data_IF_329378907330
#
_entry.id   IF_329378907330
#
_cell.length_a   1.000
_cell.length_b   1.000
_cell.length_c   1.000
_cell.angle_alpha   90.00
_cell.angle_beta   90.00
_cell.angle_gamma   90.00
#
_symmetry.space_group_name_H-M   'P 1'
#
loop_
_entity.id
_entity.type
_entity.pdbx_description
1 polymer ?
#
# COMPACT_ATOMS: atom_id res chain seq x y z
N UNK A 1 31.23 -9.94 -9.67
CA UNK A 1 31.03 -10.55 -8.78
C UNK A 1 30.50 -9.92 -7.46
N UNK A 2 30.80 -8.83 -7.51
CA UNK A 2 30.41 -7.82 -6.28
C UNK A 2 28.94 -7.68 -5.81
N UNK A 3 27.96 -7.24 -6.90
CA UNK A 3 27.01 -7.87 -5.99
C UNK A 3 26.35 -8.70 -6.42
N UNK A 4 26.91 -10.30 -6.60
CA UNK A 4 26.86 -11.87 -6.18
C UNK A 4 27.35 -12.01 -4.57
N UNK A 5 28.24 -11.15 -4.06
CA UNK A 5 28.32 -11.27 -3.02
C UNK A 5 27.42 -11.56 -1.80
N UNK A 6 26.37 -11.70 -1.33
CA UNK A 6 25.10 -11.99 -0.74
C UNK A 6 24.96 -13.01 -1.17
N UNK A 7 24.92 -14.32 -2.16
CA UNK A 7 24.82 -15.54 -2.80
C UNK A 7 26.09 -16.79 -2.40
N UNK A 8 26.99 -15.77 -1.54
CA UNK A 8 28.23 -17.04 -1.12
C UNK A 8 27.86 -17.24 0.40
N UNK A 9 28.71 -18.13 0.91
CA UNK A 9 28.66 -18.35 1.89
C UNK A 9 28.89 -17.68 3.14
N UNK A 10 29.39 -16.91 3.20
CA UNK A 10 29.65 -15.58 4.39
C UNK A 10 29.36 -14.03 3.35
N UNK A 11 28.46 -14.43 2.76
CA UNK A 11 28.15 -12.99 1.98
C UNK A 11 27.16 -11.90 2.61
N UNK A 12 26.55 -12.30 3.48
CA UNK A 12 26.09 -11.71 4.26
C UNK A 12 26.30 -10.86 5.37
N UNK A 13 27.66 -11.24 5.82
CA UNK A 13 28.34 -10.58 7.07
C UNK A 13 28.62 -8.63 6.50
N UNK A 14 28.22 -8.22 7.65
CA UNK A 14 28.82 -6.81 7.31
C UNK A 14 30.05 -6.45 6.84
N UNK A 15 30.94 -7.21 7.39
CA UNK A 15 32.20 -6.86 6.47
C UNK A 15 32.27 -6.89 4.87
N UNK A 16 31.86 -7.89 4.30
CA UNK A 16 31.20 -8.32 3.19
C UNK A 16 30.91 -7.38 2.22
N UNK A 17 29.31 -7.19 2.85
CA UNK A 17 28.36 -6.40 2.13
C UNK A 17 29.20 -4.75 1.96
N UNK A 18 29.99 -3.99 2.99
CA UNK A 18 31.03 -3.37 3.37
C UNK A 18 32.07 -2.43 2.29
N UNK A 19 32.80 -4.44 2.32
CA UNK A 19 33.69 -4.13 0.93
C UNK A 19 33.22 -4.45 -0.21
N UNK A 20 32.23 -4.93 -0.58
CA UNK A 20 31.28 -4.72 -1.91
C UNK A 20 31.05 -3.61 -2.05
N UNK A 21 30.23 -2.67 -1.32
CA UNK A 21 29.37 -1.45 -1.41
C UNK A 21 30.75 -0.41 -1.40
N UNK A 22 31.91 -0.38 -0.99
CA UNK A 22 33.32 0.47 -0.78
C UNK A 22 33.86 0.30 -2.16
N UNK A 23 33.63 -0.90 -2.68
CA UNK A 23 34.13 -0.83 -4.22
C UNK A 23 33.09 -0.46 -4.69
N UNK A 24 31.88 -0.30 -5.07
CA UNK A 24 30.89 0.02 -6.08
C UNK A 24 30.61 1.52 -5.92
N UNK A 25 31.17 2.57 -4.75
CA UNK A 25 31.06 4.12 -4.54
C UNK A 25 32.95 4.32 -4.32
N UNK A 26 33.54 4.41 -5.70
CA UNK A 26 34.95 4.40 -5.32
C UNK A 26 34.87 6.31 -5.23
N UNK A 27 35.81 6.72 -4.42
CA UNK A 27 35.88 8.02 -4.20
C UNK A 27 36.80 8.71 -5.96
N UNK A 28 36.01 9.94 -5.70
CA UNK A 28 36.89 10.72 -7.08
C UNK A 28 35.87 9.76 -8.62
N UNK A 29 34.84 9.37 -8.45
CA UNK A 29 34.51 8.75 -9.50
C UNK A 29 32.69 8.45 -9.12
N UNK A 30 32.15 7.80 -10.42
CA UNK A 30 30.36 8.20 -10.17
C UNK A 30 30.36 6.95 -9.83
N UNK A 31 29.75 6.36 -8.69
CA UNK A 31 28.92 5.02 -7.68
C UNK A 31 28.75 4.55 -9.16
N UNK A 32 28.53 2.99 -8.83
CA UNK A 32 28.12 1.85 -9.68
C UNK A 32 26.79 1.57 -9.19
N UNK A 33 26.00 2.96 -9.36
CA UNK A 33 24.26 2.26 -8.87
C UNK A 33 23.22 1.46 -9.12
N UNK A 34 23.69 0.84 -10.45
CA UNK A 34 23.27 -0.46 -10.79
C UNK A 34 23.67 -1.78 -9.98
N UNK A 35 24.79 -1.65 -10.15
CA UNK A 35 25.49 -2.93 -9.13
C UNK A 35 24.78 -3.32 -7.57
N UNK A 36 24.88 -1.69 -6.84
CA UNK A 36 24.34 -1.28 -5.88
C UNK A 36 22.94 -1.76 -5.51
N UNK A 37 22.20 -1.01 -6.77
CA UNK A 37 21.04 -1.51 -6.65
C UNK A 37 20.50 -3.17 -6.64
N UNK A 38 21.54 -3.67 -7.92
CA UNK A 38 21.60 -5.57 -7.72
C UNK A 38 22.07 -5.92 -6.26
N UNK A 39 22.77 -5.44 -5.51
CA UNK A 39 23.35 -5.89 -4.33
C UNK A 39 22.27 -6.03 -3.25
N UNK A 40 21.29 -4.67 -3.24
CA UNK A 40 20.50 -4.38 -2.43
C UNK A 40 19.63 -5.46 -2.85
N UNK A 41 19.17 -5.98 -3.61
CA UNK A 41 18.15 -6.66 -4.23
C UNK A 41 18.26 -8.08 -3.65
N UNK A 42 19.34 -8.42 -3.95
CA UNK A 42 19.96 -9.72 -3.57
C UNK A 42 20.15 -9.54 -1.80
N UNK A 43 20.59 -9.21 -1.33
CA UNK A 43 21.01 -9.20 -0.08
C UNK A 43 20.14 -9.27 0.38
N UNK A 44 18.67 -8.49 0.18
CA UNK A 44 17.57 -8.76 0.67
C UNK A 44 16.79 -9.48 0.87
N UNK A 45 16.86 -10.57 -0.20
CA UNK A 45 16.41 -11.99 -0.72
C UNK A 45 16.84 -12.68 0.56
N UNK A 46 18.14 -12.62 0.82
CA UNK A 46 19.20 -13.82 1.27
C UNK A 46 19.03 -13.24 3.01
N UNK A 47 18.86 -11.89 3.64
CA UNK A 47 19.13 -11.52 4.61
C UNK A 47 18.20 -12.10 5.81
N UNK A 48 18.77 -12.73 6.60
CA UNK A 48 17.99 -13.33 7.62
C UNK A 48 18.20 -12.76 9.25
N UNK A 49 18.60 -11.91 9.11
CA UNK A 49 19.36 -11.51 10.60
C UNK A 49 17.80 -10.22 11.11
N UNK A 50 18.22 -10.59 12.22
CA UNK A 50 17.22 -9.87 13.44
C UNK A 50 17.28 -7.79 13.70
N UNK A 51 18.33 -7.79 13.15
CA UNK A 51 18.92 -6.25 13.54
C UNK A 51 18.38 -5.63 12.00
N UNK A 52 18.40 -4.61 11.95
CA UNK A 52 18.07 -3.43 10.77
C UNK A 52 19.12 -2.74 10.15
N UNK A 53 20.69 -3.41 10.41
CA UNK A 53 22.00 -3.04 10.16
C UNK A 53 21.59 -3.14 8.33
N UNK A 54 21.11 -3.76 7.97
CA UNK A 54 21.46 -3.68 6.35
C UNK A 54 20.18 -3.03 6.06
N UNK A 55 19.08 -2.88 6.23
CA UNK A 55 18.08 -2.18 5.86
C UNK A 55 18.72 -0.67 6.06
N UNK A 56 19.30 0.13 7.33
CA UNK A 56 19.88 1.38 7.48
C UNK A 56 21.32 1.92 6.54
N UNK A 57 21.86 0.67 6.28
CA UNK A 57 23.20 0.18 5.21
C UNK A 57 22.59 0.92 3.74
N UNK A 58 21.53 0.16 3.35
CA UNK A 58 20.64 0.96 2.23
C UNK A 58 20.17 2.34 2.57
N UNK A 59 19.97 2.92 3.07
CA UNK A 59 18.67 3.66 3.54
C UNK A 59 19.96 5.14 3.27
N UNK A 60 21.02 4.41 3.96
CA UNK A 60 22.63 5.63 3.75
C UNK A 60 22.61 5.71 2.10
N UNK A 61 22.80 4.79 1.45
CA UNK A 61 22.55 4.76 -0.15
C UNK A 61 21.26 5.29 -0.80
N UNK A 62 20.18 5.90 -0.19
CA UNK A 62 19.35 6.49 -0.56
C UNK A 62 19.60 6.82 -1.79
N UNK A 63 20.22 8.20 -2.19
CA UNK A 63 20.55 8.65 -3.18
C UNK A 63 21.00 8.28 -4.49
N UNK A 64 22.30 7.44 -4.04
CA UNK A 64 22.74 6.78 -5.11
C UNK A 64 21.84 5.86 -5.52
N UNK A 65 21.19 5.00 -4.69
CA UNK A 65 19.92 3.89 -5.58
C UNK A 65 18.52 4.69 -6.38
N UNK A 66 18.29 5.83 -5.54
CA UNK A 66 17.30 6.78 -6.72
C UNK A 66 17.53 6.80 -7.94
N UNK A 67 18.33 6.97 -8.55
CA UNK A 67 19.18 7.28 -9.73
C UNK A 67 19.43 5.72 -10.58
N UNK A 68 19.32 4.84 -10.21
CA UNK A 68 19.48 3.64 -10.83
C UNK A 68 18.01 3.42 -11.43
N UNK A 69 18.03 3.01 -12.82
CA UNK A 69 16.82 2.52 -13.46
C UNK A 69 15.78 1.37 -12.68
N UNK A 70 16.49 0.32 -11.77
CA UNK A 70 15.55 -0.82 -11.20
C UNK A 70 14.64 -0.11 -10.27
N UNK A 71 15.43 0.84 -9.72
CA UNK A 71 14.87 1.55 -8.33
C UNK A 71 14.03 2.66 -8.90
N UNK A 72 14.38 3.47 -9.84
CA UNK A 72 12.87 4.09 -10.45
C UNK A 72 11.78 3.79 -11.26
N UNK A 73 12.09 2.37 -11.63
CA UNK A 73 10.99 1.08 -12.15
C UNK A 73 10.36 1.16 -10.96
N UNK A 74 10.80 0.01 -10.02
CA UNK A 74 9.76 -0.38 -8.65
C UNK A 74 9.45 0.30 -8.00
N UNK A 75 10.07 1.57 -7.67
CA UNK A 75 8.96 2.88 -7.37
C UNK A 75 7.78 3.56 -7.91
N UNK A 76 8.19 3.77 -9.39
CA UNK A 76 6.73 3.76 -10.29
C UNK A 76 6.31 2.81 -10.22
N UNK A 77 5.88 1.56 -9.99
CA UNK A 77 5.08 0.61 -10.00
C UNK A 77 4.54 1.10 -8.67
N UNK A 78 5.45 0.45 -7.76
CA UNK A 78 4.58 0.79 -6.08
C UNK A 78 3.85 2.00 -5.92
N UNK A 79 4.30 3.11 -6.41
CA UNK A 79 3.42 4.45 -6.71
C UNK A 79 1.77 4.30 -6.99
N UNK A 80 2.46 4.32 -8.27
CA UNK A 80 1.13 3.97 -9.46
C UNK A 80 0.09 2.86 -8.57
N UNK A 81 0.40 1.33 -7.61
CA UNK A 81 0.09 0.68 -7.27
C UNK A 81 -1.02 1.33 -6.05
N UNK A 82 -0.35 2.35 -4.89
CA UNK A 82 -0.67 3.02 -4.08
C UNK A 82 -1.90 3.77 -4.33
N UNK A 83 -1.37 4.91 -5.42
CA UNK A 83 -2.63 5.97 -5.67
C UNK A 83 -3.80 5.24 -6.38
N UNK A 84 -3.79 4.25 -7.22
CA UNK A 84 -4.38 3.40 -7.64
C UNK A 84 -5.50 3.00 -6.03
N UNK A 85 -4.88 1.89 -5.53
CA UNK A 85 -5.76 1.65 -4.12
C UNK A 85 -5.89 2.95 -3.46
N UNK A 86 -5.22 3.97 -2.79
CA UNK A 86 -5.63 4.75 -2.30
C UNK A 86 -6.94 6.08 -3.09
N UNK A 87 -6.86 5.86 -4.32
CA UNK A 87 -7.99 6.45 -5.13
C UNK A 87 -9.76 5.39 -5.01
N UNK A 88 -9.22 4.18 -5.03
CA UNK A 88 -10.23 2.98 -4.52
C UNK A 88 -10.86 3.29 -3.03
N UNK A 89 -9.87 3.14 -2.31
CA UNK A 89 -10.04 3.33 -1.22
C UNK A 89 -10.65 4.79 -0.65
N UNK A 90 -10.58 5.87 -1.12
CA UNK A 90 -11.50 7.58 -1.05
C UNK A 90 -12.79 7.60 -1.62
N UNK A 91 -13.02 6.75 -3.09
CA UNK A 91 -14.02 6.61 -3.57
C UNK A 91 -14.99 6.12 -2.69
N UNK A 92 -14.63 4.43 -2.01
CA UNK A 92 -15.42 3.54 -1.42
C UNK A 92 -15.85 4.67 0.22
N UNK A 93 -14.95 5.78 0.90
CA UNK A 93 -15.02 6.69 2.22
C UNK A 93 -16.39 7.26 1.70
N UNK A 94 -15.97 7.98 0.55
CA UNK A 94 -16.66 9.46 -0.09
C UNK A 94 -18.12 8.27 -0.18
N UNK A 95 -18.76 7.39 -0.18
CA UNK A 95 -19.56 6.94 -1.05
C UNK A 95 -20.36 6.59 0.31
N UNK A 96 -19.51 6.33 1.58
CA UNK A 96 -20.47 6.05 2.98
C UNK A 96 -20.37 6.69 3.55
N UNK A 97 -20.09 8.01 3.24
CA UNK A 97 -19.98 9.71 4.11
C UNK A 97 -21.16 10.00 3.46
N UNK A 98 -21.33 9.79 1.65
CA UNK A 98 -22.72 10.53 1.32
C UNK A 98 -24.10 9.98 2.01
N UNK A 99 -23.61 8.52 1.99
CA UNK A 99 -25.28 7.40 2.36
C UNK A 99 -25.46 8.12 4.00
N UNK A 100 -24.09 8.33 4.98
CA UNK A 100 -24.82 8.80 6.31
C UNK A 100 -25.17 10.00 6.22
N UNK A 101 -24.45 10.89 5.44
CA UNK A 101 -24.99 12.57 5.02
C UNK A 101 -26.63 12.88 4.90
N UNK A 102 -26.85 11.88 3.73
CA UNK A 102 -27.90 11.80 3.15
C UNK A 102 -29.18 11.27 4.67
N UNK A 103 -28.81 9.98 4.83
CA UNK A 103 -29.37 10.16 6.48
C UNK A 103 -29.53 10.83 7.55
N UNK A 104 -28.86 11.58 7.91
CA UNK A 104 -28.75 12.60 8.81
C UNK A 104 -29.70 13.97 8.48
N UNK A 105 -29.83 13.95 7.03
CA UNK A 105 -30.53 15.14 7.03
C UNK A 105 -32.07 14.61 6.49
N UNK A 106 -32.83 13.37 6.38
CA UNK A 106 -33.78 13.11 6.20
C UNK A 106 -34.66 11.95 6.93
N UNK A 107 -33.29 11.53 7.80
CA UNK A 107 -33.67 10.55 8.74
C UNK A 107 -32.78 10.19 10.18
N UNK A 108 -32.52 11.64 10.76
CA UNK A 108 -31.44 11.77 11.93
C UNK A 108 -31.44 10.33 12.50
N UNK A 109 -32.60 9.21 13.04
CA UNK A 109 -32.57 8.19 14.17
C UNK A 109 -31.88 7.54 13.33
N UNK A 110 -31.70 7.24 12.33
CA UNK A 110 -31.22 6.07 11.53
C UNK A 110 -28.58 6.24 11.03
N UNK A 111 -28.95 7.37 11.45
CA UNK A 111 -27.05 7.73 11.45
C UNK A 111 -26.18 6.62 12.49
N UNK A 112 -26.37 6.33 13.32
CA UNK A 112 -25.70 5.58 13.80
C UNK A 112 -25.64 4.12 13.33
N UNK A 113 -27.06 3.59 13.20
CA UNK A 113 -27.15 2.30 12.12
C UNK A 113 -26.59 2.38 10.62
N UNK A 114 -26.57 3.49 10.30
CA UNK A 114 -26.01 3.73 8.49
C UNK A 114 -24.24 3.09 9.22
N UNK A 115 -23.89 3.93 10.07
CA UNK A 115 -22.34 3.99 10.37
C UNK A 115 -21.90 2.55 10.27
N UNK A 116 -22.51 2.23 11.12
CA UNK A 116 -22.44 0.57 10.95
C UNK A 116 -22.51 0.21 9.81
N UNK A 117 -23.72 -0.40 8.86
CA UNK A 117 -24.07 -0.52 8.31
C UNK A 117 -22.62 -0.68 7.02
N UNK A 118 -22.63 0.59 6.57
CA UNK A 118 -21.65 1.28 5.41
C UNK A 118 -20.26 0.51 5.51
N UNK A 119 -19.70 0.33 6.73
CA UNK A 119 -18.52 -0.09 7.76
C UNK A 119 -18.59 -1.34 6.86
N UNK A 120 -19.22 -2.30 6.93
CA UNK A 120 -19.27 -3.30 6.70
C UNK A 120 -19.30 -3.65 5.09
N UNK A 121 -19.36 -2.95 4.46
CA UNK A 121 -19.57 -3.03 2.94
C UNK A 121 -18.41 -2.46 2.38
N UNK A 122 -17.85 -3.00 1.76
CA UNK A 122 -16.25 -3.24 1.14
C UNK A 122 -16.15 -3.16 -0.21
N UNK A 123 -17.69 -3.29 -1.13
CA UNK A 123 -17.95 -3.71 -2.74
C UNK A 123 -18.36 -2.22 -2.66
N UNK A 124 -17.96 -1.32 -3.95
CA UNK A 124 -18.44 0.04 -4.16
C UNK A 124 -19.97 -0.51 -4.64
N UNK A 125 -20.02 -1.37 -5.54
CA UNK A 125 -21.26 -1.28 -6.53
C UNK A 125 -22.79 -1.84 -5.04
N UNK A 126 -22.31 -2.55 -4.28
CA UNK A 126 -22.93 -2.62 -3.21
C UNK A 126 -23.47 -1.58 -2.26
N UNK A 127 -22.73 -0.31 -1.89
CA UNK A 127 -23.07 1.08 -1.45
C UNK A 127 -23.59 2.34 -2.56
N UNK A 128 -23.13 1.87 -3.96
CA UNK A 128 -23.77 2.43 -4.94
C UNK A 128 -25.61 2.16 -4.91
N UNK A 129 -25.62 0.79 -4.95
CA UNK A 129 -26.83 0.41 -5.07
C UNK A 129 -27.80 0.80 -4.04
N UNK A 130 -27.17 0.78 -2.37
CA UNK A 130 -27.58 1.25 -1.44
C UNK A 130 -27.63 2.97 -1.45
N UNK A 131 -26.97 3.53 -1.64
CA UNK A 131 -27.42 5.12 -1.71
C UNK A 131 -28.87 5.49 -2.59
N UNK A 132 -28.84 4.82 -3.75
CA UNK A 132 -30.02 5.01 -4.46
C UNK A 132 -31.31 4.42 -4.09
N UNK A 133 -30.93 3.24 -3.02
CA UNK A 133 -32.32 2.60 -2.36
C UNK A 133 -32.11 3.86 -1.04
N UNK A 134 -31.46 4.00 -0.78
CA UNK A 134 -31.45 5.33 0.50
C UNK A 134 -32.45 6.53 0.08
N UNK A 135 -31.65 7.20 -1.09
CA UNK A 135 -32.40 8.08 -1.55
C UNK A 135 -33.49 8.11 -2.45
N UNK A 136 -34.74 6.99 -2.63
CA UNK A 136 -35.63 7.13 -3.03
C UNK A 136 -36.53 7.01 -1.62
N UNK A 137 -35.95 6.13 -0.65
CA UNK A 137 -36.93 5.72 0.43
C UNK A 137 -38.06 6.82 0.70
N UNK A 138 -39.41 6.77 1.07
CA UNK A 138 -40.11 7.71 1.12
C UNK A 138 -40.46 7.86 2.66
N UNK A 139 -40.10 6.99 3.40
CA UNK A 139 -40.38 7.04 5.05
C UNK A 139 -38.91 6.48 5.41
N UNK A 140 -38.71 6.67 6.89
CA UNK A 140 -37.58 5.97 7.21
C UNK A 140 -37.69 4.19 7.48
N UNK A 141 -39.12 4.19 7.81
CA UNK A 141 -39.01 2.20 7.41
C UNK A 141 -38.54 2.15 6.39
N UNK A 142 -38.76 2.45 5.16
CA UNK A 142 -38.32 1.65 4.01
C UNK A 142 -36.90 1.83 4.03
N UNK A 143 -36.15 3.21 4.29
CA UNK A 143 -34.76 3.28 4.21
C UNK A 143 -34.08 2.58 5.23
N UNK A 144 -34.63 2.20 6.34
CA UNK A 144 -34.10 1.30 7.46
C UNK A 144 -34.47 -0.21 6.93
N UNK A 145 -35.18 -0.51 5.97
CA UNK A 145 -35.27 -1.90 5.66
C UNK A 145 -33.89 -2.02 4.98
N UNK A 146 -33.94 -0.87 3.94
CA UNK A 146 -32.83 -0.84 3.05
C UNK A 146 -31.49 -1.11 3.50
N UNK A 147 -31.61 -0.31 4.34
CA UNK A 147 -30.10 -0.45 5.14
C UNK A 147 -30.06 -1.95 6.24
N UNK A 148 -30.97 -2.72 6.32
CA UNK A 148 -30.34 -3.88 6.74
C UNK A 148 -30.80 -5.50 6.07
N UNK A 149 -31.33 -4.75 4.32
CA UNK A 149 -30.54 -6.08 3.76
C UNK A 149 -29.86 -5.68 2.58
N UNK A 150 -28.84 -4.35 2.75
CA UNK A 150 -27.30 -4.44 2.50
C UNK A 150 -26.55 -4.99 2.53
N UNK A 151 -26.25 -6.11 2.70
CA UNK A 151 -25.34 -7.03 3.37
C UNK A 151 -23.96 -7.71 2.28
N UNK A 152 -22.94 -8.03 2.63
CA UNK A 152 -21.78 -8.60 1.46
C UNK A 152 -22.44 -9.67 1.82
N UNK A 153 -22.45 -10.22 0.59
CA UNK A 153 -22.93 -11.75 0.06
C UNK A 153 -21.37 -12.28 0.71
N UNK A 154 -21.92 -13.35 0.96
CA UNK A 154 -20.09 -14.90 1.99
C UNK A 154 -19.98 -15.10 0.04
N UNK A 155 -18.71 -14.53 -0.06
CA UNK A 155 -18.11 -15.11 -1.66
C UNK A 155 -18.33 -16.43 -0.85
N UNK A 156 -18.63 -17.63 -2.28
CA UNK A 156 -18.58 -19.41 -1.84
C UNK A 156 -17.94 -19.34 -2.68
#
# INVERSE_FOLDING_TARGET
>A
MLPLVPLTADGLQHEAIEQAITQLTPHGKEPEKELIASLYALGSMMYTGEDNWFERRFEMLENILKDSWAYKKWTKQGMEQGVKQGLEQGLLQARRQDIVSLLQDHFPSLTVLAQERVSLLTTPEKLQSLLLKVANAKDEQEARSSLLEAREEREQ
#
